data_IF_450630995098
#
_entry.id   IF_450630995098
#
_cell.length_a   1.000
_cell.length_b   1.000
_cell.length_c   1.000
_cell.angle_alpha   90.00
_cell.angle_beta   90.00
_cell.angle_gamma   90.00
#
_symmetry.space_group_name_H-M   'P 1'
#
loop_
_entity.id
_entity.type
_entity.pdbx_description
1 polymer ?
#
# COMPACT_ATOMS: atom_id res chain seq x y z
N UNK A 1 4.95 17.18 24.60
CA UNK A 1 6.05 16.81 23.79
C UNK A 1 5.70 17.55 22.07
N UNK A 2 7.03 18.05 21.96
CA UNK A 2 6.84 18.41 20.55
C UNK A 2 7.17 16.85 19.36
N UNK A 3 6.53 17.46 17.97
CA UNK A 3 6.37 16.31 16.99
C UNK A 3 6.85 16.93 15.94
N UNK A 4 7.83 16.80 14.93
CA UNK A 4 7.58 17.30 13.64
C UNK A 4 7.42 16.71 12.69
N UNK A 5 6.76 16.26 11.58
CA UNK A 5 5.97 15.68 10.70
C UNK A 5 6.61 15.88 9.62
N UNK A 6 7.60 15.34 8.76
CA UNK A 6 8.07 15.74 7.68
C UNK A 6 7.13 14.85 6.30
N UNK A 7 7.39 15.89 5.44
CA UNK A 7 6.74 14.72 3.81
C UNK A 7 5.17 15.22 4.25
N UNK A 8 4.56 16.24 5.06
CA UNK A 8 3.64 16.43 5.15
C UNK A 8 2.57 17.16 4.40
N UNK A 9 1.71 16.22 3.39
CA UNK A 9 0.52 16.59 3.02
C UNK A 9 -0.39 17.30 3.49
N UNK A 10 -1.07 18.33 2.34
CA UNK A 10 -2.39 18.92 3.19
C UNK A 10 -3.63 17.94 3.96
N UNK A 11 -3.73 17.00 3.23
CA UNK A 11 -4.30 16.03 3.95
C UNK A 11 -3.87 15.67 5.69
N UNK A 12 -2.49 15.26 5.55
CA UNK A 12 -2.47 15.06 6.45
C UNK A 12 -2.67 15.93 7.32
N UNK A 13 -2.16 17.28 7.69
CA UNK A 13 -2.19 18.32 8.12
C UNK A 13 -3.97 18.26 8.59
N UNK A 14 -4.53 18.29 7.81
CA UNK A 14 -6.26 18.66 8.29
C UNK A 14 -6.85 17.46 9.22
N UNK A 15 -6.25 15.86 8.99
CA UNK A 15 -6.39 14.97 9.60
C UNK A 15 -5.75 15.11 11.49
N UNK A 16 -4.71 15.35 11.27
CA UNK A 16 -3.98 15.47 12.44
C UNK A 16 -4.22 16.60 13.15
N UNK A 17 -4.58 17.93 12.28
CA UNK A 17 -4.91 19.03 13.25
C UNK A 17 -6.74 18.93 14.01
N UNK A 18 -7.35 18.21 13.27
CA UNK A 18 -8.44 17.68 13.60
C UNK A 18 -8.64 16.89 14.73
N UNK A 19 -7.49 15.96 14.87
CA UNK A 19 -7.62 14.32 15.80
C UNK A 19 -6.72 15.40 17.18
N UNK A 20 -5.85 16.59 16.85
CA UNK A 20 -4.68 17.10 18.14
C UNK A 20 -5.70 17.37 19.13
N UNK A 21 -7.11 18.26 18.58
CA UNK A 21 -7.54 18.71 19.69
C UNK A 21 -8.06 17.55 20.95
N UNK A 22 -7.73 16.31 20.97
CA UNK A 22 -7.95 15.29 22.18
C UNK A 22 -6.72 15.28 22.81
N UNK A 23 -5.40 15.94 22.21
CA UNK A 23 -4.27 15.51 22.34
C UNK A 23 -3.82 16.46 22.72
N UNK A 24 -3.74 17.44 23.78
CA UNK A 24 -3.28 19.23 23.67
C UNK A 24 -2.41 19.56 24.20
N UNK A 25 -1.41 18.24 25.06
CA UNK A 25 0.11 18.19 25.37
C UNK A 25 0.89 18.07 23.94
N UNK A 26 0.41 17.66 23.07
CA UNK A 26 0.99 17.16 21.85
C UNK A 26 1.81 18.32 20.65
N UNK A 27 2.47 19.32 20.49
CA UNK A 27 2.96 20.37 19.52
C UNK A 27 3.20 19.81 18.15
N UNK A 28 2.45 20.15 17.06
CA UNK A 28 2.56 19.86 15.81
C UNK A 28 3.47 20.77 14.94
N UNK A 29 4.71 20.58 14.40
CA UNK A 29 5.02 21.21 13.44
C UNK A 29 5.34 20.34 11.90
N UNK A 30 4.24 20.73 11.05
CA UNK A 30 4.45 20.52 9.86
C UNK A 30 5.51 20.80 8.60
N UNK A 31 6.22 19.91 8.10
CA UNK A 31 7.21 20.08 6.88
C UNK A 31 6.80 19.22 5.61
N UNK A 32 7.07 20.56 4.72
CA UNK A 32 6.80 19.45 2.84
C UNK A 32 7.89 18.84 2.77
N UNK A 33 8.74 19.38 3.38
CA UNK A 33 10.24 18.32 3.09
C UNK A 33 10.11 17.22 3.23
N UNK A 34 11.13 16.20 2.91
CA UNK A 34 11.48 14.94 3.21
C UNK A 34 12.46 14.93 4.24
N UNK A 35 12.20 13.80 5.22
CA UNK A 35 13.27 13.08 5.81
C UNK A 35 14.71 13.15 5.04
N UNK A 36 15.37 13.66 5.56
CA UNK A 36 17.29 12.97 4.94
C UNK A 36 17.73 13.63 5.60
N UNK A 37 19.06 13.38 5.62
CA UNK A 37 20.42 13.33 6.18
C UNK A 37 20.52 14.70 6.54
N UNK A 38 20.42 15.46 5.71
CA UNK A 38 20.54 17.39 5.45
C UNK A 38 19.08 17.60 5.97
N UNK A 39 17.91 17.06 6.22
CA UNK A 39 16.63 18.39 6.64
C UNK A 39 16.47 17.66 8.00
N UNK A 40 17.55 16.34 9.02
CA UNK A 40 17.40 15.79 10.29
C UNK A 40 17.58 16.87 10.83
N UNK A 41 18.56 17.93 10.55
CA UNK A 41 19.12 19.05 11.24
C UNK A 41 17.41 19.97 11.96
N UNK A 42 16.24 19.61 11.25
CA UNK A 42 15.17 20.73 11.38
C UNK A 42 14.11 20.07 12.70
N UNK A 43 14.52 18.51 12.89
CA UNK A 43 14.45 18.06 13.95
C UNK A 43 14.82 18.97 15.71
N UNK A 44 15.75 19.61 15.43
CA UNK A 44 16.32 20.36 16.68
C UNK A 44 15.16 20.92 17.65
N UNK A 45 15.20 20.89 18.88
CA UNK A 45 14.22 21.14 19.93
C UNK A 45 12.77 20.26 19.82
N UNK A 46 12.64 19.25 19.17
CA UNK A 46 11.75 18.30 18.78
C UNK A 46 12.12 17.20 19.41
N UNK A 47 11.58 16.66 20.15
CA UNK A 47 11.41 14.83 21.06
C UNK A 47 11.07 13.74 20.24
N UNK A 48 10.37 14.00 19.45
CA UNK A 48 9.56 13.08 18.30
C UNK A 48 9.75 13.18 16.80
N UNK A 49 9.84 12.61 16.04
CA UNK A 49 9.80 12.87 14.22
C UNK A 49 8.41 11.97 14.05
N UNK A 50 7.79 12.49 12.81
CA UNK A 50 6.73 11.58 12.29
C UNK A 50 7.34 11.67 10.52
N UNK A 51 7.60 10.62 10.29
CA UNK A 51 7.73 10.10 8.99
C UNK A 51 6.54 8.96 8.07
N UNK A 52 6.92 9.21 7.18
CA UNK A 52 5.80 8.21 5.98
C UNK A 52 6.87 7.36 5.43
N UNK A 53 6.20 6.30 4.65
CA UNK A 53 6.93 5.56 3.71
C UNK A 53 8.18 5.80 2.79
N UNK A 54 7.62 7.57 1.99
CA UNK A 54 8.35 7.53 1.22
C UNK A 54 9.95 8.22 1.51
N UNK A 55 9.99 8.27 2.84
CA UNK A 55 11.84 8.82 3.72
C UNK A 55 12.16 7.72 4.21
N UNK A 56 13.23 7.52 3.42
CA UNK A 56 14.44 6.47 3.74
C UNK A 56 15.27 6.54 4.63
N UNK A 57 15.06 6.19 5.96
CA UNK A 57 15.90 6.40 7.07
C UNK A 57 16.97 5.81 7.64
N UNK A 58 17.87 5.89 6.77
CA UNK A 58 18.77 5.43 7.34
C UNK A 58 19.75 5.17 8.64
N UNK A 59 21.17 4.74 9.05
CA UNK A 59 21.72 5.07 9.97
C UNK A 59 22.07 6.46 10.09
N UNK A 60 22.60 6.77 8.96
CA UNK A 60 23.38 8.38 9.35
C UNK A 60 21.86 9.18 9.37
N UNK A 61 20.84 8.88 9.09
CA UNK A 61 19.51 10.01 9.07
C UNK A 61 19.20 9.97 10.97
N UNK A 62 19.12 8.78 11.36
CA UNK A 62 18.87 8.36 12.64
C UNK A 62 20.40 8.91 13.73
N UNK A 63 21.60 8.77 13.37
CA UNK A 63 22.45 9.55 13.91
C UNK A 63 22.49 10.73 14.21
N UNK A 64 22.05 11.72 13.22
CA UNK A 64 21.48 12.82 13.01
C UNK A 64 20.06 13.56 13.87
N UNK A 65 19.42 12.65 13.61
CA UNK A 65 18.01 13.01 14.64
C UNK A 65 18.15 12.67 16.21
N UNK A 66 19.71 11.59 16.49
CA UNK A 66 20.07 11.49 17.77
C UNK A 66 20.71 12.85 18.26
N UNK A 67 21.65 12.96 17.65
CA UNK A 67 22.66 13.78 18.03
C UNK A 67 21.59 15.66 17.93
N UNK A 68 20.80 15.56 17.57
CA UNK A 68 19.36 16.83 17.91
C UNK A 68 18.20 16.65 19.07
N UNK A 69 18.65 15.19 19.39
CA UNK A 69 17.51 14.85 21.44
C UNK A 69 16.72 14.31 20.43
N UNK A 70 15.91 13.61 19.56
CA UNK A 70 15.07 13.09 19.45
C UNK A 70 15.15 11.50 19.57
N UNK A 71 14.17 10.94 20.44
CA UNK A 71 14.01 9.64 20.93
C UNK A 71 13.34 9.12 20.38
N UNK A 72 12.04 9.23 20.00
CA UNK A 72 10.89 8.99 19.20
C UNK A 72 10.77 9.48 17.61
N UNK A 73 10.91 8.06 17.37
CA UNK A 73 10.45 7.90 15.31
C UNK A 73 8.51 7.30 15.23
N UNK A 74 7.89 8.35 14.51
CA UNK A 74 6.31 7.92 14.68
C UNK A 74 6.45 7.25 13.24
N UNK A 75 6.02 6.31 12.47
CA UNK A 75 5.86 5.81 11.30
C UNK A 75 4.20 5.97 11.57
N UNK A 76 3.77 7.19 10.43
CA UNK A 76 2.30 7.55 9.82
C UNK A 76 1.73 6.14 9.31
N UNK A 77 2.34 4.77 9.48
CA UNK A 77 1.74 3.76 7.79
C UNK A 77 2.02 2.48 8.90
N UNK A 78 1.52 1.39 8.33
CA UNK A 78 1.81 -0.06 8.69
C UNK A 78 3.62 -0.39 8.12
N UNK A 79 3.88 -0.06 7.31
CA UNK A 79 5.08 -0.54 6.72
C UNK A 79 6.21 0.04 7.19
N UNK A 80 7.42 -0.32 7.30
CA UNK A 80 8.28 0.33 8.21
C UNK A 80 9.72 -0.27 7.35
N UNK A 81 10.05 -0.87 6.32
CA UNK A 81 10.48 -1.64 5.58
C UNK A 81 12.10 -0.36 4.89
N UNK A 82 11.79 0.93 4.83
CA UNK A 82 12.50 2.19 4.91
C UNK A 82 13.61 2.81 6.30
N UNK A 83 13.26 1.86 7.17
CA UNK A 83 13.56 2.11 8.22
C UNK A 83 14.77 1.42 8.76
N UNK A 84 15.70 1.57 9.19
CA UNK A 84 16.94 0.91 9.95
C UNK A 84 16.77 0.77 11.07
N UNK A 85 16.01 -0.61 11.89
CA UNK A 85 15.49 -0.66 12.96
C UNK A 85 17.42 -0.93 13.51
N UNK A 86 17.84 -1.63 13.11
CA UNK A 86 19.36 -2.15 14.10
C UNK A 86 19.83 -0.72 14.50
N UNK A 87 20.05 0.67 13.62
CA UNK A 87 20.75 1.63 14.20
C UNK A 87 20.21 2.92 14.65
N UNK A 88 18.43 2.50 15.14
CA UNK A 88 17.35 2.82 16.08
C UNK A 88 17.64 2.80 16.81
N UNK A 89 17.49 1.17 17.43
CA UNK A 89 18.45 0.67 18.72
C UNK A 89 19.44 0.95 19.03
N UNK A 90 20.54 1.04 18.33
CA UNK A 90 21.59 1.52 18.78
C UNK A 90 21.75 3.34 18.89
N UNK A 91 20.59 3.66 18.76
CA UNK A 91 20.88 5.19 18.96
C UNK A 91 20.21 5.65 20.23
N UNK A 92 18.90 4.62 20.44
CA UNK A 92 18.20 4.88 21.67
C UNK A 92 16.84 5.14 21.31
N UNK A 93 16.40 5.36 19.93
CA UNK A 93 15.47 5.69 19.03
C UNK A 93 13.92 5.42 19.09
N UNK A 94 13.41 5.17 20.07
CA UNK A 94 11.76 4.21 19.78
C UNK A 94 11.50 4.51 18.68
N UNK A 95 11.04 3.34 17.94
CA UNK A 95 10.26 3.23 16.68
C UNK A 95 8.72 2.98 16.75
N UNK A 96 7.72 3.51 16.59
CA UNK A 96 6.18 3.10 16.68
C UNK A 96 5.81 3.53 15.36
N UNK A 97 5.24 2.46 15.31
CA UNK A 97 4.09 2.78 13.70
C UNK A 97 2.67 2.67 13.74
N UNK A 98 1.53 2.53 12.96
CA UNK A 98 0.03 2.30 12.67
C UNK A 98 0.07 1.04 12.22
N UNK A 99 0.10 0.20 12.83
CA UNK A 99 0.27 -1.29 12.40
C UNK A 99 -1.36 -1.86 11.73
N UNK A 100 -2.32 -1.45 11.76
CA UNK A 100 -3.60 -0.96 10.78
C UNK A 100 -4.20 0.18 11.33
N UNK A 101 -5.26 0.63 10.19
CA UNK A 101 -5.72 1.85 10.18
C UNK A 101 -6.91 1.66 9.61
N UNK A 102 -6.94 0.90 8.08
CA UNK A 102 -8.51 0.35 7.70
C UNK A 102 -8.09 -0.58 6.63
N UNK A 103 -8.22 -1.79 7.21
CA UNK A 103 -8.55 -2.98 6.18
C UNK A 103 -9.13 -3.25 4.99
N UNK A 104 -10.23 -2.92 5.69
CA UNK A 104 -11.77 -2.36 4.34
C UNK A 104 -11.38 -1.45 3.14
N UNK A 105 -10.70 -0.39 3.49
CA UNK A 105 -10.31 0.42 2.59
C UNK A 105 -9.19 0.28 1.35
N UNK A 106 -8.42 -0.73 1.75
CA UNK A 106 -7.57 -1.58 1.01
C UNK A 106 -8.10 -2.22 0.51
N UNK A 107 -8.54 -3.33 0.84
CA UNK A 107 -9.91 -4.69 0.09
C UNK A 107 -10.89 -3.78 -0.94
N UNK A 108 -11.58 -2.94 -0.51
CA UNK A 108 -12.28 -1.80 -1.16
C UNK A 108 -11.84 -1.72 -2.54
N UNK A 109 -10.14 -0.89 -2.16
CA UNK A 109 -9.78 -0.40 -3.27
C UNK A 109 -9.26 -1.33 -4.53
N UNK A 110 -8.73 -2.37 -3.79
CA UNK A 110 -8.28 -3.57 -4.57
C UNK A 110 -9.71 -4.32 -5.60
N UNK A 111 -10.32 -4.44 -4.76
CA UNK A 111 -11.90 -4.42 -5.70
C UNK A 111 -12.29 -3.13 -6.31
N UNK A 112 -12.45 -2.25 -6.36
CA UNK A 112 -12.85 -0.95 -7.23
C UNK A 112 -11.49 -1.27 -8.84
N UNK A 113 -10.21 -1.42 -8.18
CA UNK A 113 -9.20 -1.66 -9.66
C UNK A 113 -9.82 -3.01 -10.27
N UNK A 114 -10.23 -4.13 -9.97
CA UNK A 114 -10.53 -5.41 -10.27
C UNK A 114 -11.64 -5.34 -10.69
N UNK A 115 -13.27 -4.40 -10.78
CA UNK A 115 -14.01 -3.72 -11.39
C UNK A 115 -13.89 -2.72 -12.55
N UNK A 116 -12.85 -1.93 -12.03
CA UNK A 116 -12.62 -0.91 -13.17
C UNK A 116 -11.75 -1.79 -14.35
N UNK A 117 -10.90 -2.25 -13.86
CA UNK A 117 -10.03 -3.23 -15.63
C UNK A 117 -11.29 -3.93 -16.51
N UNK A 118 -12.18 -4.73 -15.31
CA UNK A 118 -12.92 -5.89 -16.16
C UNK A 118 -13.73 -4.91 -16.52
N UNK A 119 -14.70 -4.27 -16.03
CA UNK A 119 -15.71 -3.52 -17.16
C UNK A 119 -15.55 -2.24 -17.74
N UNK A 120 -13.99 -2.18 -17.70
CA UNK A 120 -13.73 -1.16 -18.93
C UNK A 120 -13.94 0.55 -18.26
N UNK A 121 -14.59 0.46 -16.85
CA UNK A 121 -14.85 1.62 -16.60
C UNK A 121 -13.58 3.10 -16.72
N UNK A 122 -12.69 2.87 -16.89
CA UNK A 122 -11.86 3.56 -17.56
C UNK A 122 -11.98 4.55 -18.26
N UNK A 123 -12.43 3.05 -19.96
CA UNK A 123 -12.31 3.51 -20.98
C UNK A 123 -13.50 3.95 -21.57
N UNK A 124 -14.94 3.40 -20.85
CA UNK A 124 -15.89 3.76 -20.83
C UNK A 124 -16.35 5.47 -20.78
N UNK A 125 -15.73 5.59 -19.29
CA UNK A 125 -15.69 7.19 -19.13
C UNK A 125 -15.31 7.84 -19.97
N UNK A 126 -13.83 7.90 -20.55
CA UNK A 126 -13.06 8.71 -22.11
C UNK A 126 -14.18 8.52 -22.92
N UNK A 127 -14.34 7.87 -23.60
CA UNK A 127 -14.94 7.64 -25.13
C UNK A 127 -16.25 8.25 -24.99
N UNK A 128 -16.98 8.40 -23.98
CA UNK A 128 -18.39 8.79 -23.88
C UNK A 128 -17.87 10.62 -23.76
N UNK A 129 -16.98 11.29 -22.68
CA UNK A 129 -16.75 12.21 -23.20
C UNK A 129 -16.12 13.21 -24.16
N UNK A 130 -15.35 12.07 -25.08
CA UNK A 130 -15.34 12.70 -26.51
C UNK A 130 -16.58 12.16 -27.36
N UNK A 131 -17.65 11.97 -27.19
CA UNK A 131 -18.67 12.03 -28.00
C UNK A 131 -18.91 10.62 -28.81
N UNK A 132 -18.00 9.49 -28.10
CA UNK A 132 -18.22 8.25 -28.62
C UNK A 132 -18.98 7.09 -27.80
N UNK A 133 -20.07 7.01 -28.11
CA UNK A 133 -21.52 5.82 -27.46
C UNK A 133 -20.94 4.75 -28.06
N UNK A 134 -20.25 4.23 -28.76
CA UNK A 134 -19.76 3.00 -29.26
C UNK A 134 -19.48 1.76 -28.03
N UNK A 135 -19.68 1.01 -28.03
CA UNK A 135 -19.39 -0.32 -27.00
C UNK A 135 -18.24 -1.07 -27.84
N UNK A 136 -17.85 -0.49 -28.49
CA UNK A 136 -16.74 -1.49 -29.29
C UNK A 136 -15.37 -1.26 -28.12
N UNK A 137 -14.98 -2.34 -28.02
CA UNK A 137 -13.96 -2.74 -26.71
C UNK A 137 -14.39 -2.86 -25.05
N UNK A 138 -15.68 -1.90 -24.92
CA UNK A 138 -16.03 -2.22 -23.30
C UNK A 138 -16.48 -3.31 -23.31
N UNK A 139 -16.38 -4.00 -23.90
CA UNK A 139 -17.04 -5.85 -23.22
C UNK A 139 -16.15 -6.18 -21.95
N UNK A 140 -17.31 -6.70 -20.94
CA UNK A 140 -16.45 -7.05 -19.97
C UNK A 140 -16.82 -8.45 -19.37
N UNK A 141 -16.38 -8.96 -18.09
CA UNK A 141 -16.77 -9.99 -17.07
C UNK A 141 -17.45 -9.92 -16.23
N UNK A 142 -18.46 -10.92 -15.89
CA UNK A 142 -18.34 -10.98 -14.82
C UNK A 142 -18.11 -11.83 -13.60
N UNK A 143 -17.93 -11.47 -12.18
CA UNK A 143 -16.86 -12.12 -11.57
C UNK A 143 -17.92 -12.92 -10.82
N UNK A 144 -19.46 -12.99 -10.86
CA UNK A 144 -20.75 -14.26 -10.19
C UNK A 144 -20.03 -15.17 -10.48
N UNK A 145 -20.45 -16.07 -10.04
CA UNK A 145 -19.48 -17.75 -10.22
C UNK A 145 -18.29 -18.02 -10.72
N UNK A 146 -17.14 -16.84 -10.70
CA UNK A 146 -15.49 -17.45 -11.29
C UNK A 146 -15.23 -17.27 -9.63
N UNK A 147 -13.82 -17.92 -9.52
CA UNK A 147 -12.94 -18.18 -8.67
C UNK A 147 -12.28 -16.98 -8.39
N UNK A 148 -12.02 -16.68 -7.20
CA UNK A 148 -11.00 -15.38 -6.39
C UNK A 148 -10.29 -16.34 -5.34
N UNK A 149 -8.44 -16.20 -5.86
CA UNK A 149 -7.77 -16.32 -5.39
C UNK A 149 -7.20 -15.31 -4.51
N UNK A 150 -7.20 -15.77 -3.21
CA UNK A 150 -6.72 -14.75 -2.12
C UNK A 150 -5.04 -15.06 -1.83
N UNK A 151 -3.99 -14.18 -2.34
CA UNK A 151 -2.96 -14.58 -1.89
C UNK A 151 -2.49 -13.28 -0.15
N UNK A 152 -2.46 -14.40 0.82
CA UNK A 152 -2.35 -13.28 1.69
C UNK A 152 -3.79 -13.21 2.39
N UNK A 153 -3.81 -13.88 3.42
CA UNK A 153 -5.21 -13.43 4.44
C UNK A 153 -5.02 -13.01 5.81
N UNK A 154 -3.99 -12.10 6.37
CA UNK A 154 -4.14 -11.25 7.09
C UNK A 154 -5.36 -10.24 6.87
N UNK A 155 -5.11 -9.08 7.53
CA UNK A 155 -6.82 -8.30 7.65
C UNK A 155 -7.24 -7.58 6.94
N UNK A 156 -6.49 -7.02 5.54
CA UNK A 156 -6.64 -6.85 4.69
C UNK A 156 -7.44 -8.12 3.80
N UNK A 157 -6.77 -9.03 3.19
CA UNK A 157 -6.61 -10.07 2.64
C UNK A 157 -8.47 -11.06 3.12
N UNK A 158 -8.08 -10.70 4.59
CA UNK A 158 -9.67 -11.17 4.93
C UNK A 158 -10.48 -10.56 4.71
N UNK A 159 -10.81 -9.13 4.21
CA UNK A 159 -11.73 -8.37 4.39
C UNK A 159 -11.97 -8.74 2.71
N UNK A 160 -10.81 -8.77 1.87
CA UNK A 160 -11.14 -9.09 -0.01
C UNK A 160 -12.00 -10.40 -0.04
N UNK A 161 -11.32 -11.27 1.24
CA UNK A 161 -12.37 -12.62 0.44
C UNK A 161 -14.00 -12.29 1.20
N UNK A 162 -13.84 -11.67 2.16
CA UNK A 162 -15.54 -10.90 2.44
C UNK A 162 -16.07 -10.58 1.12
N UNK A 163 -15.58 -9.64 0.67
CA UNK A 163 -16.10 -9.09 -0.39
C UNK A 163 -16.40 -9.68 -2.26
N UNK A 164 -15.25 -10.53 -1.99
CA UNK A 164 -15.34 -11.64 -3.25
C UNK A 164 -16.71 -12.61 -2.96
N UNK A 165 -16.47 -12.85 -1.62
CA UNK A 165 -17.72 -13.90 -1.13
C UNK A 165 -19.06 -13.32 -1.47
N UNK A 166 -19.29 -12.19 -0.92
CA UNK A 166 -20.79 -11.21 -1.14
C UNK A 166 -20.85 -11.06 -2.85
N UNK A 167 -20.31 -10.94 -4.08
CA UNK A 167 -20.06 -11.02 -5.43
C UNK A 167 -20.48 -12.32 -5.68
N UNK A 168 -20.59 -13.47 -4.94
CA UNK A 168 -21.11 -14.77 -5.13
C UNK A 168 -19.65 -15.30 -5.90
N UNK A 169 -18.62 -15.30 -5.60
CA UNK A 169 -17.49 -16.11 -6.06
C UNK A 169 -17.37 -17.09 -5.50
N UNK A 170 -16.36 -18.05 -5.96
CA UNK A 170 -15.73 -19.20 -4.97
C UNK A 170 -14.00 -18.70 -4.75
N UNK A 171 -14.31 -18.17 -3.09
CA UNK A 171 -12.83 -17.55 -2.74
C UNK A 171 -11.90 -18.99 -2.44
N UNK A 172 -10.95 -19.23 -2.82
CA UNK A 172 -9.84 -19.81 -2.37
C UNK A 172 -8.04 -19.17 -1.80
N UNK A 173 -7.35 -19.34 -1.22
CA UNK A 173 -6.64 -18.56 -0.47
C UNK A 173 -5.26 -19.58 -0.39
N UNK A 174 -4.17 -18.68 -0.40
CA UNK A 174 -3.35 -19.27 -0.22
C UNK A 174 -2.47 -18.48 0.80
N UNK A 175 -1.72 -18.76 2.11
CA UNK A 175 -1.38 -18.27 3.42
C UNK A 175 -0.79 -19.07 3.90
N UNK A 176 0.87 -18.55 4.69
CA UNK A 176 1.51 -19.64 5.31
C UNK A 176 0.77 -19.91 6.65
N UNK A 177 0.16 -18.86 7.13
CA UNK A 177 -0.96 -18.79 8.15
C UNK A 177 -2.57 -18.74 8.35
N UNK A 178 -3.36 -20.05 8.01
CA UNK A 178 -4.26 -19.94 7.42
C UNK A 178 -5.45 -19.01 8.42
N UNK A 179 -6.06 -18.34 8.09
CA UNK A 179 -6.91 -17.64 9.38
C UNK A 179 -8.51 -18.25 9.05
N UNK A 180 -8.58 -18.73 10.37
CA UNK A 180 -9.72 -19.24 11.14
C UNK A 180 -11.10 -18.77 11.35
N UNK A 181 -10.62 -17.00 11.12
CA UNK A 181 -12.08 -16.91 10.89
C UNK A 181 -13.03 -16.45 9.53
N UNK A 182 -12.24 -17.54 8.27
CA UNK A 182 -12.41 -17.44 7.40
C UNK A 182 -13.03 -18.80 6.81
N UNK A 183 -14.57 -19.26 7.40
CA UNK A 183 -14.82 -20.66 7.31
C UNK A 183 -14.96 -20.86 6.05
N UNK A 184 -15.77 -20.21 5.17
CA UNK A 184 -16.15 -20.13 3.56
C UNK A 184 -15.00 -20.29 2.51
N UNK A 185 -13.48 -19.85 3.13
CA UNK A 185 -12.33 -19.88 2.02
C UNK A 185 -11.89 -21.37 2.18
N UNK A 186 -10.99 -21.72 1.32
CA UNK A 186 -10.35 -23.14 1.25
C UNK A 186 -9.10 -22.74 0.62
N UNK A 187 -8.19 -23.28 1.58
CA UNK A 187 -6.20 -23.16 1.35
C UNK A 187 -5.81 -24.27 0.85
N UNK A 188 -5.55 -23.58 -0.43
CA UNK A 188 -4.40 -24.56 -1.15
C UNK A 188 -2.81 -23.98 -1.31
N UNK A 189 -1.88 -24.88 -2.04
CA UNK A 189 -0.71 -24.43 -2.54
C UNK A 189 -0.52 -23.61 -3.43
N UNK A 190 -0.05 -22.67 -3.20
CA UNK A 190 0.02 -21.34 -4.05
C UNK A 190 -0.07 -21.31 -5.94
N UNK A 191 0.33 -22.48 -6.52
CA UNK A 191 0.35 -23.16 -8.07
C UNK A 191 -1.14 -23.80 -8.17
N UNK A 192 -1.66 -24.09 -7.12
CA UNK A 192 -3.48 -24.58 -7.41
C UNK A 192 -4.13 -22.97 -7.85
N UNK A 193 -3.68 -22.04 -6.22
CA UNK A 193 -4.78 -20.51 -6.41
C UNK A 193 -4.53 -20.34 -7.78
N UNK A 194 -3.21 -19.71 -7.92
CA UNK A 194 -2.93 -19.49 -9.59
C UNK A 194 -3.26 -20.41 -10.69
N UNK A 195 -4.29 -21.60 -10.51
CA UNK A 195 -4.18 -22.19 -11.51
C UNK A 195 -5.99 -21.94 -11.74
N UNK A 196 -6.45 -21.98 -10.85
CA UNK A 196 -7.64 -22.31 -10.46
C UNK A 196 -8.76 -20.49 -10.50
N UNK A 197 -8.07 -19.62 -10.20
CA UNK A 197 -8.62 -18.51 -10.45
C UNK A 197 -8.45 -17.26 -11.39
N UNK A 198 -9.89 -16.72 -11.56
CA UNK A 198 -9.98 -15.81 -12.34
C UNK A 198 -9.92 -14.58 -11.83
N UNK A 199 -10.10 -14.28 -10.63
CA UNK A 199 -9.29 -13.16 -10.05
C UNK A 199 -8.26 -13.34 -9.13
N UNK A 200 -6.66 -12.88 -9.35
CA UNK A 200 -5.79 -12.94 -7.70
C UNK A 200 -5.85 -11.30 -7.36
N UNK A 201 -5.71 -11.68 -6.06
CA UNK A 201 -5.48 -10.38 -5.54
C UNK A 201 -4.29 -10.24 -4.57
N UNK A 202 -3.16 -9.82 -4.49
CA UNK A 202 -2.05 -10.16 -3.26
C UNK A 202 -2.28 -8.94 -2.19
N UNK A 203 -2.30 -9.65 -1.18
CA UNK A 203 -2.27 -9.67 0.11
C UNK A 203 -1.23 -9.62 1.55
N UNK A 204 -0.38 -10.08 0.87
CA UNK A 204 0.59 -10.64 1.45
C UNK A 204 1.96 -9.64 1.76
N UNK A 205 2.77 -10.02 3.13
CA UNK A 205 4.02 -8.62 3.16
C UNK A 205 5.12 -9.20 1.99
N UNK A 206 5.50 -8.26 1.52
CA UNK A 206 7.04 -8.02 1.11
C UNK A 206 8.14 -8.82 2.17
N UNK A 207 8.79 -9.90 2.04
CA UNK A 207 9.79 -10.75 3.13
C UNK A 207 10.48 -11.46 1.80
N UNK A 208 11.66 -11.73 2.08
CA UNK A 208 12.53 -12.52 1.48
C UNK A 208 12.40 -13.73 0.30
N UNK A 209 11.09 -14.33 1.18
CA UNK A 209 10.17 -15.34 0.55
C UNK A 209 9.27 -15.17 -0.50
N UNK A 210 8.55 -13.90 -0.57
CA UNK A 210 7.36 -13.35 -0.99
C UNK A 210 7.77 -12.27 -2.04
N UNK A 211 9.03 -12.24 -2.66
CA UNK A 211 10.29 -11.24 -2.82
C UNK A 211 9.89 -11.86 -4.48
N UNK A 212 9.77 -11.03 -5.70
CA UNK A 212 9.02 -11.82 -6.96
C UNK A 212 8.01 -13.08 -6.95
N UNK A 213 7.66 -13.17 -6.19
CA UNK A 213 6.50 -14.01 -5.83
C UNK A 213 5.68 -14.49 -7.36
N UNK A 214 5.39 -13.58 -7.74
CA UNK A 214 4.51 -13.03 -9.33
C UNK A 214 5.93 -12.82 -10.11
N UNK A 215 6.39 -13.51 -10.93
CA UNK A 215 7.22 -13.93 -12.56
C UNK A 215 7.02 -14.68 -13.18
N UNK A 216 7.90 -14.91 -14.44
CA UNK A 216 7.48 -15.68 -15.70
C UNK A 216 6.72 -17.14 -15.13
N UNK A 217 7.35 -17.78 -14.53
CA UNK A 217 6.84 -19.18 -14.19
C UNK A 217 5.59 -19.15 -13.63
N UNK A 218 5.29 -18.47 -12.43
CA UNK A 218 3.66 -18.01 -11.99
C UNK A 218 2.84 -17.96 -12.29
N UNK A 219 3.79 -16.99 -13.30
CA UNK A 219 2.58 -16.11 -14.52
C UNK A 219 1.81 -17.14 -15.52
N UNK A 220 2.74 -18.30 -16.31
CA UNK A 220 2.32 -19.24 -16.71
C UNK A 220 1.52 -20.42 -16.05
N UNK A 221 1.13 -20.19 -14.71
CA UNK A 221 0.47 -21.24 -14.36
C UNK A 221 -1.32 -20.31 -14.12
N UNK A 222 -1.06 -19.48 -14.31
CA UNK A 222 -2.47 -18.64 -14.36
C UNK A 222 -3.15 -18.99 -15.59
N UNK A 223 -4.94 -19.17 -15.06
CA UNK A 223 -5.84 -19.19 -16.49
C UNK A 223 -5.62 -18.26 -17.21
N UNK A 224 -5.49 -17.79 -18.46
CA UNK A 224 -5.82 -16.99 -19.86
C UNK A 224 -7.14 -16.12 -19.17
N UNK A 225 -7.04 -14.72 -19.79
CA UNK A 225 -7.82 -14.18 -19.47
C UNK A 225 -8.08 -13.62 -17.66
N UNK A 226 -6.83 -13.94 -17.45
CA UNK A 226 -6.89 -13.79 -15.23
C UNK A 226 -7.17 -12.38 -15.41
N UNK A 227 -7.58 -11.73 -13.83
CA UNK A 227 -8.11 -10.37 -13.82
C UNK A 227 -6.94 -10.31 -12.55
N UNK A 228 -5.98 -9.73 -12.34
CA UNK A 228 -4.79 -9.40 -11.49
C UNK A 228 -4.81 -8.47 -11.09
N UNK A 229 -4.43 -8.20 -9.68
CA UNK A 229 -4.74 -7.05 -8.56
C UNK A 229 -3.54 -6.89 -7.48
N UNK A 230 -2.84 -6.05 -7.56
CA UNK A 230 -1.92 -5.77 -6.46
C UNK A 230 -1.74 -3.96 -5.95
N UNK A 231 -2.72 -4.50 -4.52
CA UNK A 231 -2.44 -3.17 -3.68
C UNK A 231 -1.72 -3.64 -2.57
N UNK A 232 -0.12 -4.13 -2.37
CA UNK A 232 -0.10 -4.24 -1.07
C UNK A 232 1.87 -4.08 -1.49
N UNK A 233 2.58 -5.10 -2.04
CA UNK A 233 3.61 -4.09 -2.16
C UNK A 233 4.26 -4.30 -3.89
N UNK A 234 5.30 -3.47 -4.16
CA UNK A 234 5.49 -3.47 -5.90
C UNK A 234 6.53 -4.87 -6.18
N UNK A 235 7.43 -4.94 -5.19
CA UNK A 235 8.51 -6.19 -5.29
C UNK A 235 7.64 -7.28 -5.45
N UNK A 236 6.75 -7.65 -4.63
CA UNK A 236 5.87 -8.72 -4.91
C UNK A 236 6.01 -9.37 -6.35
N UNK A 237 5.76 -8.85 -7.19
CA UNK A 237 5.82 -9.02 -8.94
C UNK A 237 6.60 -8.60 -9.59
N UNK A 238 7.69 -9.16 -10.54
CA UNK A 238 9.02 -8.65 -11.13
C UNK A 238 8.02 -8.00 -12.37
N UNK A 239 8.10 -6.72 -12.25
CA UNK A 239 7.38 -5.59 -13.50
C UNK A 239 7.90 -6.34 -14.55
N UNK A 240 8.98 -6.71 -15.30
CA UNK A 240 9.19 -7.17 -16.53
C UNK A 240 8.75 -8.13 -16.67
N UNK A 241 8.34 -9.16 -15.89
CA UNK A 241 8.05 -10.34 -16.16
C UNK A 241 5.81 -10.09 -16.32
N UNK A 242 5.69 -9.56 -15.87
CA UNK A 242 4.48 -9.02 -15.42
C UNK A 242 3.91 -8.29 -17.08
N UNK A 243 4.91 -7.35 -17.56
CA UNK A 243 5.00 -6.86 -18.89
C UNK A 243 4.46 -7.73 -19.73
N UNK A 244 6.11 -9.14 -19.46
CA UNK A 244 6.01 -10.02 -21.03
C UNK A 244 4.26 -10.45 -20.66
N UNK A 245 3.81 -10.64 -19.41
CA UNK A 245 2.38 -11.51 -19.35
C UNK A 245 1.45 -10.67 -19.73
N UNK A 246 1.32 -9.44 -20.27
CA UNK A 246 0.56 -8.51 -20.59
C UNK A 246 0.52 -8.15 -22.41
N UNK A 247 1.74 -8.50 -22.37
CA UNK A 247 1.61 -8.26 -24.00
C UNK A 247 1.77 -10.12 -24.60
N UNK A 248 1.76 -10.82 -24.10
CA UNK A 248 1.28 -12.35 -24.65
C UNK A 248 -0.39 -12.49 -24.31
N UNK A 249 -0.76 -11.56 -24.11
CA UNK A 249 -2.87 -10.98 -23.32
C UNK A 249 -3.03 -12.16 -22.65
N UNK A 250 -1.88 -12.59 -21.45
CA UNK A 250 -2.58 -13.37 -20.63
C UNK A 250 -3.81 -13.10 -19.63
N UNK A 251 -3.63 -11.64 -19.49
CA UNK A 251 -4.20 -10.80 -18.43
C UNK A 251 -5.82 -10.52 -19.36
N UNK A 252 -6.55 -10.63 -18.41
CA UNK A 252 -8.46 -9.42 -19.34
C UNK A 252 -7.50 -8.30 -18.94
N UNK A 253 -7.31 -7.98 -17.57
CA UNK A 253 -7.14 -6.93 -16.92
C UNK A 253 -5.97 -6.87 -15.75
N UNK A 254 -5.41 -5.63 -15.95
CA UNK A 254 -4.67 -5.65 -14.18
C UNK A 254 -4.44 -4.62 -13.58
N UNK A 255 -4.68 -4.24 -12.17
CA UNK A 255 -4.45 -3.09 -11.59
C UNK A 255 -3.81 -3.60 -10.53
N UNK A 256 -3.13 -2.19 -10.51
CA UNK A 256 -1.89 -2.03 -10.05
C UNK A 256 -2.41 -0.65 -9.04
N UNK A 257 -1.91 -0.52 -7.47
CA UNK A 257 -1.80 0.72 -6.61
C UNK A 257 -0.35 0.66 -6.38
N UNK A 258 0.55 -0.33 -6.48
CA UNK A 258 1.99 -0.13 -6.43
C UNK A 258 2.63 -1.10 -7.49
N UNK A 259 4.14 -0.90 -7.38
CA UNK A 259 4.93 -1.63 -8.72
C UNK A 259 6.19 -1.26 -8.14
N UNK A 260 7.21 -1.43 -8.87
CA UNK A 260 8.65 -2.11 -8.48
C UNK A 260 9.22 -0.45 -7.89
N UNK A 261 8.98 0.15 -9.29
CA UNK A 261 9.98 1.56 -9.38
C UNK A 261 8.86 3.17 -9.09
N UNK A 262 7.67 2.71 -8.44
CA UNK A 262 7.21 3.26 -8.31
C UNK A 262 7.32 5.18 -7.15
N UNK A 263 8.40 4.81 -6.27
CA UNK A 263 9.34 5.46 -5.42
C UNK A 263 9.28 6.80 -5.54
N UNK A 264 9.53 7.00 -6.88
CA UNK A 264 9.94 8.32 -7.73
C UNK A 264 8.80 8.67 -7.78
N UNK A 265 7.95 8.51 -8.16
CA UNK A 265 6.32 8.97 -8.94
C UNK A 265 5.25 9.01 -7.66
N UNK A 266 5.24 8.45 -6.46
CA UNK A 266 4.10 7.96 -5.73
C UNK A 266 4.12 9.46 -4.72
N UNK A 267 3.04 10.12 -4.54
CA UNK A 267 2.41 11.39 -4.19
C UNK A 267 3.01 12.45 -4.72
N UNK A 268 3.87 12.21 -5.56
CA UNK A 268 4.08 13.66 -7.05
C UNK A 268 3.38 14.70 -7.51
N UNK A 269 3.28 15.38 -7.77
CA UNK A 269 2.91 16.35 -9.07
C UNK A 269 3.86 16.27 -10.45
N UNK A 270 3.69 15.21 -11.45
CA UNK A 270 4.43 15.20 -12.44
C UNK A 270 4.01 15.43 -13.45
N UNK A 271 2.79 15.81 -13.92
CA UNK A 271 1.71 16.65 -15.18
C UNK A 271 2.97 17.22 -16.30
N UNK A 272 3.56 17.91 -15.50
CA UNK A 272 4.20 18.75 -16.79
C UNK A 272 5.86 18.38 -17.02
N UNK A 273 6.26 16.80 -16.18
CA UNK A 273 7.39 16.10 -16.56
C UNK A 273 7.42 15.02 -17.29
N UNK A 274 8.97 15.03 -17.89
CA UNK A 274 8.99 13.52 -18.67
C UNK A 274 9.04 12.24 -17.77
N UNK A 275 8.22 11.39 -17.95
CA UNK A 275 8.19 10.31 -17.02
C UNK A 275 9.50 9.89 -17.81
N UNK A 276 11.30 9.54 -16.79
CA UNK A 276 12.43 8.79 -17.03
C UNK A 276 12.24 7.20 -17.16
N UNK A 277 10.70 6.34 -15.94
CA UNK A 277 10.82 5.06 -15.61
C UNK A 277 10.24 4.82 -17.02
N UNK A 278 11.35 3.99 -17.50
CA UNK A 278 10.69 3.36 -18.97
C UNK A 278 9.65 2.23 -18.68
N UNK A 279 9.60 1.64 -17.43
CA UNK A 279 8.55 0.66 -16.85
C UNK A 279 7.48 1.23 -16.47
N UNK A 280 7.66 2.91 -16.08
CA UNK A 280 5.89 3.02 -15.46
C UNK A 280 5.53 3.66 -16.41
N UNK A 281 5.80 4.04 -17.81
CA UNK A 281 5.81 4.69 -19.02
C UNK A 281 4.97 2.90 -19.95
N UNK A 282 5.79 2.28 -19.79
CA UNK A 282 5.04 0.71 -20.38
C UNK A 282 4.00 0.36 -19.46
N UNK A 283 3.91 0.31 -18.50
CA UNK A 283 2.91 -0.11 -17.50
C UNK A 283 1.22 0.87 -18.12
N UNK A 284 1.81 2.31 -18.06
CA UNK A 284 0.53 3.24 -18.45
C UNK A 284 0.17 3.75 -19.72
N UNK A 285 1.00 2.65 -20.89
CA UNK A 285 0.29 2.50 -21.99
C UNK A 285 -0.49 1.80 -22.67
N UNK A 286 -0.49 0.34 -21.70
CA UNK A 286 -1.59 -0.57 -21.62
C UNK A 286 -2.76 -0.58 -21.49
N UNK A 287 -3.67 -0.39 -22.63
CA UNK A 287 -4.96 -0.74 -22.81
C UNK A 287 -5.56 -1.24 -21.41
N UNK A 288 -5.43 -2.29 -20.66
CA UNK A 288 -5.99 -3.02 -19.87
C UNK A 288 -4.88 -3.20 -18.45
N UNK A 289 -4.38 -1.92 -18.39
CA UNK A 289 -3.71 -1.84 -16.90
C UNK A 289 -4.58 -0.41 -16.48
N UNK A 290 -4.79 -0.64 -15.10
CA UNK A 290 -4.99 0.65 -14.03
C UNK A 290 -3.63 0.62 -13.21
N UNK A 291 -2.86 1.83 -12.95
CA UNK A 291 -2.17 2.50 -11.81
C UNK A 291 -2.78 3.39 -11.24
N UNK A 292 -2.71 3.28 -10.03
CA UNK A 292 -3.27 4.03 -8.53
C UNK A 292 -1.61 4.38 -8.22
N UNK A 293 -1.81 5.87 -7.58
CA UNK A 293 -0.29 6.35 -7.14
C UNK A 293 -0.33 5.69 -5.56
N UNK A 294 -0.50 4.41 -5.32
CA UNK A 294 -0.30 3.70 -3.87
C UNK A 294 -1.82 5.02 -2.63
N UNK A 295 -2.89 4.58 -3.45
CA UNK A 295 -4.02 5.08 -2.73
C UNK A 295 -5.14 4.55 -1.82
N UNK A 296 -4.37 2.91 -2.12
CA UNK A 296 -5.52 2.19 -1.42
C UNK A 296 -5.57 2.59 -0.06
N UNK A 297 -5.05 2.92 1.20
CA UNK A 297 -5.38 3.24 2.02
C UNK A 297 -6.05 4.73 2.02
N UNK A 298 -6.52 5.62 1.35
CA UNK A 298 -6.66 7.33 1.23
C UNK A 298 -7.95 7.46 1.40
N UNK A 299 -8.26 7.15 2.37
CA UNK A 299 -9.99 7.17 2.64
C UNK A 299 -10.25 7.94 4.31
N UNK A 300 -11.23 8.65 4.28
CA UNK A 300 -11.32 9.59 5.88
C UNK A 300 -11.14 8.54 7.33
N UNK A 301 -11.58 7.44 6.98
CA UNK A 301 -11.46 6.27 7.88
C UNK A 301 -10.49 6.20 8.49
N UNK A 302 -9.25 5.71 7.08
CA UNK A 302 -8.27 5.59 7.09
C UNK A 302 -7.27 6.72 7.67
N UNK A 303 -7.40 8.13 7.69
CA UNK A 303 -6.63 8.97 7.95
C UNK A 303 -6.90 9.29 9.18
N UNK A 304 -8.07 9.33 9.61
CA UNK A 304 -9.02 9.39 10.47
C UNK A 304 -8.31 8.24 12.36
N UNK A 305 -7.93 7.26 11.63
CA UNK A 305 -7.36 6.16 12.52
C UNK A 305 -5.59 5.95 12.92
N UNK A 306 -4.91 6.69 11.37
CA UNK A 306 -3.75 6.57 10.89
C UNK A 306 -3.31 7.54 12.46
N UNK A 307 -3.69 9.17 12.11
CA UNK A 307 -3.92 10.30 12.57
C UNK A 307 -3.87 10.10 14.63
N UNK A 308 -5.12 9.47 14.62
CA UNK A 308 -5.31 8.86 15.86
C UNK A 308 -4.13 7.92 16.95
N UNK A 309 -4.48 6.79 16.44
CA UNK A 309 -3.23 5.96 16.45
C UNK A 309 -1.59 6.42 16.72
N UNK A 310 -1.43 7.34 15.88
CA UNK A 310 -0.20 8.00 16.12
C UNK A 310 -0.04 8.80 16.95
N UNK A 311 -1.04 10.20 17.47
CA UNK A 311 -0.88 11.02 18.51
C UNK A 311 -1.16 9.79 19.82
N UNK A 312 -1.77 8.82 19.96
CA UNK A 312 -1.67 7.73 21.11
C UNK A 312 -0.42 7.15 21.39
N UNK A 313 0.37 7.09 20.29
CA UNK A 313 1.65 6.46 20.14
C UNK A 313 2.43 7.59 21.36
N UNK A 314 2.68 8.83 20.86
CA UNK A 314 3.25 9.88 21.04
C UNK A 314 2.93 9.89 22.56
N UNK A 315 1.44 10.26 22.56
CA UNK A 315 0.84 10.56 24.17
C UNK A 315 1.33 9.58 25.07
N UNK A 316 1.54 7.99 25.19
CA UNK A 316 1.49 7.07 25.48
C UNK A 316 3.27 7.37 26.04
N UNK A 317 3.72 7.30 25.24
CA UNK A 317 5.67 7.83 25.18
C UNK A 317 5.94 9.00 25.72
N UNK A 318 5.30 9.68 25.89
CA UNK A 318 5.31 10.80 26.49
C UNK A 318 5.29 10.84 28.38
N UNK A 319 4.51 9.82 28.17
CA UNK A 319 4.32 8.95 29.94
C UNK A 319 4.72 8.25 30.25
N UNK A 320 5.99 7.87 29.54
CA UNK A 320 6.86 6.42 29.74
C UNK A 320 6.27 5.22 29.58
N UNK A 321 4.97 4.89 28.79
CA UNK A 321 4.55 4.01 28.38
C UNK A 321 5.03 3.41 26.72
N UNK A 322 4.95 2.50 26.07
CA UNK A 322 5.16 1.90 25.25
C UNK A 322 4.11 0.85 24.68
N UNK A 323 3.41 1.48 23.73
CA UNK A 323 2.08 0.65 23.14
C UNK A 323 2.86 -0.61 22.70
N UNK A 324 3.23 -1.97 22.77
CA UNK A 324 3.89 -2.65 22.45
C UNK A 324 3.55 -3.82 20.63
N UNK A 325 2.41 -3.30 20.41
CA UNK A 325 1.74 -3.81 19.78
C UNK A 325 2.24 -3.11 18.43
N UNK A 326 2.41 -1.60 19.00
CA UNK A 326 2.73 -0.71 17.58
C UNK A 326 4.19 -0.15 17.60
N UNK A 327 5.39 -0.89 18.74
CA UNK A 327 6.96 -1.16 18.94
C UNK A 327 7.14 -1.91 17.54
N UNK A 328 8.03 -1.72 17.11
CA UNK A 328 8.50 -2.14 15.90
C UNK A 328 10.38 -2.65 16.51
N UNK A 329 10.78 -3.57 16.47
CA UNK A 329 11.86 -4.04 17.28
C UNK A 329 13.06 -5.28 15.56
#
# INVERSE_FOLDING_TARGET
MKIIFYDAKQYDIDSFEKQRKNYPDIESVYLEADLTEDTARLAEGCEGVCAFVSSTITGSVLRRLHEHGVKLLLMRCAGYNNVDIKDADKYGITVLRVPGYSPEAVAEHAMALALAVTRRIHKGYIKVRENNFSLNGLMGLDFHGKTAGIIGTGRIGAAMCRICHGFGMRVIAYDVYQNPDLDFVKYYPLSEVLRESDLISLHCPLTESSYHLINTETISLMKENVVFVNTSRGALVNTEDLIKGIRSRKFHGVGLDVYEEETENVFENRQEDILESSVTARLLSFPNVIVTSHQGFFTEEALAAISRTTLENACAFERGRIIKENQVK
#
